data_IF_446937629922
#
_entry.id   IF_446937629922
#
_cell.length_a   1.000
_cell.length_b   1.000
_cell.length_c   1.000
_cell.angle_alpha   90.00
_cell.angle_beta   90.00
_cell.angle_gamma   90.00
#
_symmetry.space_group_name_H-M   'P 1'
#
loop_
_entity.id
_entity.type
_entity.pdbx_description
1 polymer ?
#
# COMPACT_ATOMS: atom_id res chain seq x y z
N UNK A 1 -17.97 0.69 24.41
CA UNK A 1 -16.69 -0.35 24.14
C UNK A 1 -15.90 -0.78 25.40
N UNK A 2 -15.81 -2.31 25.69
CA UNK A 2 -15.30 -3.02 26.42
C UNK A 2 -14.19 -3.77 25.69
N UNK A 3 -13.56 -4.28 26.24
CA UNK A 3 -12.53 -5.72 25.80
C UNK A 3 -12.97 -6.57 25.33
N UNK A 4 -14.20 -7.32 25.80
CA UNK A 4 -15.06 -8.28 25.93
C UNK A 4 -15.99 -8.12 24.41
N UNK A 5 -16.52 -6.69 24.27
CA UNK A 5 -17.19 -6.25 23.29
C UNK A 5 -16.72 -6.53 21.50
N UNK A 6 -15.20 -6.30 21.64
CA UNK A 6 -14.42 -6.62 20.98
C UNK A 6 -13.88 -7.64 20.51
N UNK A 7 -13.33 -8.57 21.62
CA UNK A 7 -13.16 -9.96 21.01
C UNK A 7 -14.73 -10.89 20.68
N UNK A 8 -15.53 -9.81 20.62
CA UNK A 8 -16.73 -10.59 20.42
C UNK A 8 -17.16 -10.30 18.59
N UNK A 9 -16.72 -9.16 17.84
CA UNK A 9 -16.26 -9.45 16.64
C UNK A 9 -14.73 -10.09 15.99
N UNK A 10 -14.26 -9.90 16.75
CA UNK A 10 -13.14 -10.83 16.49
C UNK A 10 -12.60 -11.49 17.13
N UNK A 11 -11.86 -13.25 17.11
CA UNK A 11 -11.88 -13.83 17.73
C UNK A 11 -10.35 -13.91 18.29
N UNK A 12 -9.31 -13.21 17.81
CA UNK A 12 -8.03 -12.44 18.37
C UNK A 12 -7.73 -11.45 17.72
N UNK A 13 -6.37 -11.01 18.20
CA UNK A 13 -5.93 -9.42 18.39
C UNK A 13 -5.28 -9.31 16.40
N UNK A 14 -4.98 -10.89 15.81
CA UNK A 14 -4.67 -10.77 14.80
C UNK A 14 -5.58 -10.44 13.85
N UNK A 15 -7.02 -10.84 14.18
CA UNK A 15 -8.23 -10.72 13.31
C UNK A 15 -8.59 -9.36 13.27
N UNK A 16 -8.31 -8.87 14.06
CA UNK A 16 -9.09 -7.54 14.65
C UNK A 16 -7.87 -6.32 13.53
N UNK A 17 -6.43 -6.93 13.83
CA UNK A 17 -5.51 -6.06 12.90
C UNK A 17 -5.55 -6.25 11.43
N UNK A 18 -5.99 -7.57 11.09
CA UNK A 18 -6.39 -7.56 9.41
C UNK A 18 -7.45 -7.12 8.82
N UNK A 19 -9.04 -7.35 9.90
CA UNK A 19 -10.17 -6.15 9.48
C UNK A 19 -9.46 -5.07 9.42
N UNK A 20 -8.42 -4.15 10.47
CA UNK A 20 -8.37 -2.88 10.14
C UNK A 20 -7.10 -2.42 8.92
N UNK A 21 -6.36 -3.69 8.52
CA UNK A 21 -6.10 -3.09 6.99
C UNK A 21 -6.85 -3.61 6.20
N UNK A 22 -8.18 -4.89 5.91
CA UNK A 22 -8.52 -4.48 5.09
C UNK A 22 -9.71 -2.97 4.81
N UNK A 23 -9.60 -2.51 5.74
CA UNK A 23 -10.48 -1.15 5.94
C UNK A 23 -9.68 -0.21 5.00
N UNK A 24 -8.76 -0.25 5.33
CA UNK A 24 -7.45 1.15 5.36
C UNK A 24 -7.73 0.84 4.00
N UNK A 25 -7.44 -0.22 3.02
CA UNK A 25 -6.83 -1.18 1.89
C UNK A 25 -8.29 -0.54 0.96
N UNK A 26 -9.44 -0.55 1.31
CA UNK A 26 -10.65 -0.07 1.11
C UNK A 26 -10.83 1.14 0.88
N UNK A 27 -10.55 2.02 1.41
CA UNK A 27 -10.15 3.79 1.41
C UNK A 27 -8.94 4.05 0.40
N UNK A 28 -7.50 3.05 0.40
CA UNK A 28 -6.49 3.55 -0.25
C UNK A 28 -6.85 3.10 -1.31
N UNK A 29 -7.31 1.89 -2.13
CA UNK A 29 -7.24 1.45 -3.03
C UNK A 29 -7.95 2.10 -4.11
N UNK A 30 -8.87 2.69 -3.90
CA UNK A 30 -9.98 3.79 -5.14
C UNK A 30 -9.11 4.46 -5.63
N UNK A 31 -8.90 5.12 -4.56
CA UNK A 31 -8.00 6.51 -5.14
C UNK A 31 -6.71 6.21 -5.13
N UNK A 32 -5.82 5.38 -5.38
CA UNK A 32 -5.04 5.34 -5.74
C UNK A 32 -4.76 4.71 -6.93
N UNK A 33 -5.47 4.17 -7.38
CA UNK A 33 -6.20 3.34 -8.88
C UNK A 33 -6.27 4.92 -9.75
N UNK A 34 -7.47 5.83 -8.74
CA UNK A 34 -7.75 6.73 -9.68
C UNK A 34 -6.95 7.91 -10.48
N UNK A 35 -5.56 7.96 -9.18
CA UNK A 35 -4.32 8.86 -9.13
C UNK A 35 -3.67 8.04 -10.71
N UNK A 36 -3.36 6.89 -10.70
CA UNK A 36 -2.39 6.12 -11.26
C UNK A 36 -2.74 6.05 -13.24
N UNK A 37 -4.52 6.32 -12.82
CA UNK A 37 -5.17 6.09 -14.47
C UNK A 37 -5.05 7.34 -14.61
N UNK A 38 -5.17 8.62 -14.14
CA UNK A 38 -4.99 9.91 -14.71
C UNK A 38 -4.07 10.39 -15.90
N UNK A 39 -2.80 10.24 -15.36
CA UNK A 39 -1.79 11.02 -16.40
C UNK A 39 -1.57 10.15 -17.40
N UNK A 40 -0.98 10.33 -18.95
CA UNK A 40 -0.32 9.77 -20.15
C UNK A 40 0.67 9.40 -19.91
N UNK A 41 1.69 9.50 -19.34
CA UNK A 41 2.83 9.14 -19.12
C UNK A 41 3.48 8.82 -17.64
N UNK A 42 4.45 7.61 -18.00
CA UNK A 42 4.77 6.45 -16.89
C UNK A 42 5.51 7.64 -15.80
N UNK A 43 6.23 8.45 -15.75
CA UNK A 43 7.05 9.25 -14.37
C UNK A 43 5.40 9.87 -14.64
N UNK A 44 4.43 10.76 -14.25
CA UNK A 44 3.17 11.62 -14.12
C UNK A 44 2.53 10.51 -13.58
N UNK A 45 2.27 9.49 -13.71
CA UNK A 45 1.80 8.70 -13.20
C UNK A 45 1.99 8.08 -11.79
N UNK A 46 3.27 7.55 -11.71
CA UNK A 46 4.11 7.44 -10.66
C UNK A 46 3.90 9.06 -9.37
N UNK A 47 4.23 9.85 -10.42
CA UNK A 47 4.25 11.13 -9.17
C UNK A 47 3.03 11.28 -8.74
N UNK A 48 1.91 11.29 -9.37
CA UNK A 48 0.63 11.31 -9.03
C UNK A 48 0.20 10.39 -8.32
N UNK A 49 0.51 8.88 -7.95
CA UNK A 49 0.33 8.10 -7.64
C UNK A 49 0.54 8.51 -5.81
N UNK A 50 2.61 9.11 -5.90
CA UNK A 50 3.14 9.42 -4.69
C UNK A 50 2.56 10.58 -4.04
N UNK A 51 1.53 11.40 -4.59
CA UNK A 51 0.86 12.67 -4.45
C UNK A 51 -0.16 12.65 -3.55
N UNK A 52 -0.91 11.66 -4.35
CA UNK A 52 -2.05 10.81 -3.81
C UNK A 52 -1.62 9.87 -2.04
N UNK A 53 -0.84 9.39 -2.06
CA UNK A 53 -0.33 8.39 -1.04
C UNK A 53 -0.11 9.60 -0.09
N UNK A 54 1.22 10.55 -0.63
CA UNK A 54 1.13 12.34 0.59
C UNK A 54 -0.25 12.94 1.22
N UNK A 55 -1.42 12.65 0.20
CA UNK A 55 -2.88 13.06 0.48
C UNK A 55 -3.29 12.12 1.29
N UNK A 56 -3.60 11.06 1.50
CA UNK A 56 -3.67 9.83 2.40
C UNK A 56 -3.11 10.25 3.23
N UNK A 57 -2.27 9.73 3.95
CA UNK A 57 -1.24 10.27 4.92
C UNK A 57 -1.66 11.78 5.47
N UNK A 58 -2.17 12.69 5.38
CA UNK A 58 -2.57 13.74 5.47
C UNK A 58 -4.25 13.79 6.40
N UNK A 59 -4.98 13.11 5.16
CA UNK A 59 -6.39 13.41 5.56
C UNK A 59 -6.62 12.46 6.36
N UNK A 60 -6.00 11.05 6.54
CA UNK A 60 -5.62 9.97 7.44
C UNK A 60 -4.31 10.24 8.76
N UNK A 61 -4.57 10.75 9.46
CA UNK A 61 -2.90 10.34 9.86
C UNK A 61 -2.47 9.30 11.16
N UNK A 62 -4.05 9.08 11.67
CA UNK A 62 -3.88 7.62 12.50
C UNK A 62 -4.03 6.56 11.35
N UNK A 63 -4.44 5.89 10.52
CA UNK A 63 -3.72 5.42 9.19
C UNK A 63 -2.17 5.35 9.30
N UNK A 64 -1.68 6.81 9.00
CA UNK A 64 -0.18 6.83 8.82
C UNK A 64 0.52 5.81 10.21
N UNK A 65 -0.01 6.09 11.20
CA UNK A 65 0.62 6.05 12.54
C UNK A 65 0.63 4.87 12.53
N UNK A 66 -0.61 4.16 12.16
CA UNK A 66 -1.09 2.37 12.16
C UNK A 66 -0.18 2.06 11.36
N UNK A 67 -0.10 2.61 10.03
CA UNK A 67 0.96 1.37 9.07
C UNK A 67 1.99 1.63 9.29
N UNK A 68 2.68 2.58 9.76
CA UNK A 68 4.28 2.73 10.67
C UNK A 68 4.45 1.37 11.64
N UNK A 69 3.34 1.68 12.61
CA UNK A 69 3.19 0.11 13.94
C UNK A 69 3.28 -0.88 13.28
N UNK A 70 2.73 -1.62 12.10
CA UNK A 70 2.47 -2.43 11.46
C UNK A 70 3.53 -2.53 10.73
N UNK A 71 4.60 -1.47 10.24
CA UNK A 71 5.85 -2.19 9.43
C UNK A 71 6.61 -2.38 10.94
N UNK A 72 6.55 -1.47 11.69
CA UNK A 72 7.68 -2.18 12.97
C UNK A 72 7.18 -3.86 13.55
N UNK A 73 5.98 -4.03 13.86
CA UNK A 73 5.99 -5.38 14.53
C UNK A 73 5.54 -6.47 13.33
N UNK A 74 5.60 -6.18 11.96
CA UNK A 74 6.05 -7.30 10.66
C UNK A 74 7.38 -7.72 10.50
N UNK A 75 8.62 -7.07 11.10
CA UNK A 75 9.97 -7.45 11.34
C UNK A 75 9.83 -8.36 12.41
N UNK A 76 9.45 -8.61 13.11
CA UNK A 76 9.32 -9.61 14.17
C UNK A 76 9.76 -10.79 13.89
N UNK A 77 10.84 -11.79 13.88
CA UNK A 77 10.97 -13.04 13.41
C UNK A 77 9.65 -13.80 13.98
N UNK A 78 8.73 -14.21 13.04
CA UNK A 78 7.83 -15.71 13.81
C UNK A 78 6.47 -15.07 13.48
N UNK A 79 6.30 -13.72 13.48
CA UNK A 79 4.92 -13.28 13.06
C UNK A 79 4.59 -13.36 11.79
N UNK A 80 3.49 -14.26 11.10
CA UNK A 80 3.76 -14.58 9.44
C UNK A 80 2.14 -13.69 9.33
N UNK A 81 2.24 -12.07 9.65
CA UNK A 81 1.50 -11.11 9.42
C UNK A 81 2.36 -10.65 8.03
N UNK A 82 2.07 -11.10 7.07
CA UNK A 82 2.52 -11.02 5.35
C UNK A 82 2.94 -9.63 5.44
N UNK A 83 3.48 -9.03 6.06
CA UNK A 83 4.09 -7.74 5.23
C UNK A 83 2.56 -6.56 5.37
N UNK A 84 2.32 -5.88 6.67
CA UNK A 84 1.17 -5.03 6.88
C UNK A 84 2.01 -3.63 6.32
N UNK A 85 2.61 -3.55 4.91
CA UNK A 85 2.52 -2.30 4.47
C UNK A 85 1.71 -2.46 3.14
N UNK A 86 1.60 -0.84 2.10
CA UNK A 86 0.82 -0.73 1.36
C UNK A 86 0.99 -1.58 0.67
N UNK A 87 0.18 -2.74 0.71
CA UNK A 87 0.42 -3.63 -1.02
C UNK A 87 -0.48 -3.41 -1.76
N UNK A 88 -1.20 -2.58 -1.56
CA UNK A 88 -1.98 -1.38 -2.75
C UNK A 88 -1.33 -0.73 -3.02
N UNK A 89 -0.42 -0.01 -2.39
CA UNK A 89 0.54 0.62 -3.64
C UNK A 89 1.41 0.10 -4.35
N UNK A 90 2.19 -0.82 -3.71
CA UNK A 90 3.11 -1.76 -4.45
C UNK A 90 2.49 -2.26 -5.80
N UNK A 91 1.20 -3.00 -5.79
CA UNK A 91 1.29 -3.64 -6.68
C UNK A 91 0.97 -2.49 -7.97
N UNK A 92 0.12 -1.20 -7.09
CA UNK A 92 -0.37 -0.44 -8.11
C UNK A 92 0.93 0.28 -8.97
N UNK A 93 1.90 0.71 -8.21
CA UNK A 93 3.24 0.49 -8.63
C UNK A 93 3.98 0.07 -9.92
N UNK A 94 3.83 -2.01 -9.35
CA UNK A 94 4.78 -2.32 -9.96
C UNK A 94 3.61 -2.90 -11.12
N UNK A 95 2.28 -2.32 -11.27
CA UNK A 95 1.49 -2.24 -12.85
C UNK A 95 1.91 -1.12 -13.60
N UNK A 96 2.18 -0.40 -13.04
CA UNK A 96 2.82 1.39 -13.38
C UNK A 96 3.83 0.89 -14.42
N UNK A 97 5.16 0.69 -13.73
CA UNK A 97 6.56 0.14 -14.02
C UNK A 97 6.23 -1.01 -15.05
N UNK A 98 5.34 -2.24 -15.31
CA UNK A 98 4.79 -3.12 -15.77
C UNK A 98 4.98 -2.80 -17.49
N UNK A 99 3.58 -1.75 -17.32
CA UNK A 99 3.01 -1.12 -18.51
C UNK A 99 3.54 -0.86 -19.12
N UNK A 100 4.60 0.10 -18.27
CA UNK A 100 5.86 0.92 -19.20
C UNK A 100 7.02 0.30 -19.85
N UNK A 101 7.18 -0.70 -19.11
CA UNK A 101 7.97 -1.80 -20.13
C UNK A 101 7.59 -2.22 -21.41
N UNK A 102 6.19 -2.97 -21.31
CA UNK A 102 5.55 -3.36 -21.90
C UNK A 102 5.31 -2.16 -23.17
N UNK A 103 5.06 -0.90 -23.12
CA UNK A 103 4.89 0.11 -24.20
C UNK A 103 6.36 0.38 -24.29
N UNK A 104 7.66 -0.03 -24.23
CA UNK A 104 8.45 0.70 -24.58
C UNK A 104 9.30 1.86 -24.05
N UNK A 105 8.57 2.39 -23.18
CA UNK A 105 9.05 3.71 -22.75
C UNK A 105 9.52 3.56 -21.72
N UNK A 106 10.18 2.62 -21.18
CA UNK A 106 11.81 2.08 -20.24
C UNK A 106 13.11 1.64 -21.12
N UNK A 107 13.01 1.98 -22.31
CA UNK A 107 14.17 1.61 -23.16
C UNK A 107 15.20 2.58 -23.32
N UNK A 108 15.29 3.19 -22.07
CA UNK A 108 16.73 3.67 -21.39
C UNK A 108 17.29 3.40 -20.52
N UNK A 109 18.50 2.12 -20.40
CA UNK A 109 19.36 2.08 -19.93
C UNK A 109 19.15 1.41 -18.30
N UNK A 110 18.31 0.57 -18.50
CA UNK A 110 18.38 -0.14 -17.01
C UNK A 110 19.39 -1.32 -17.79
N UNK A 111 20.21 -1.77 -17.38
CA UNK A 111 21.21 -2.48 -17.76
C UNK A 111 20.80 -3.83 -16.47
N UNK A 112 19.31 -4.75 -16.43
CA UNK A 112 19.72 -5.75 -15.09
C UNK A 112 20.32 -7.02 -15.62
N UNK A 113 21.99 -6.58 -15.57
CA UNK A 113 22.88 -7.90 -15.51
C UNK A 113 24.42 -7.34 -15.36
N UNK A 114 24.97 -7.56 -14.11
CA UNK A 114 25.95 -7.33 -13.74
C UNK A 114 26.71 -6.13 -12.57
N UNK A 115 27.20 -7.06 -11.57
CA UNK A 115 27.69 -8.43 -11.11
C UNK A 115 27.35 -8.19 -9.93
#
# INVERSE_FOLDING_TARGET
MTSASLYHYFANKSELLEATVSEMDAIALPRLRAAAAQPDNVVDRLAAVLDESSRLMRDYPDLAAFERAMRVIGHQPGDRLRQPGPKALREIIDGIVEDAFREGGLTGRADRRGV
#
